data_IF_369682161397
#
_entry.id   IF_369682161397
#
_cell.length_a   1.000
_cell.length_b   1.000
_cell.length_c   1.000
_cell.angle_alpha   90.00
_cell.angle_beta   90.00
_cell.angle_gamma   90.00
#
_symmetry.space_group_name_H-M   'P 1'
#
loop_
_entity.id
_entity.type
_entity.pdbx_description
1 polymer ?
#
# COMPACT_ATOMS: atom_id res chain seq x y z
N UNK A 1 -3.90 -15.25 2.22
CA UNK A 1 -3.53 -14.80 3.33
C UNK A 1 -3.91 -15.78 4.28
N UNK A 2 -3.24 -15.89 5.18
CA UNK A 2 -3.11 -16.62 6.47
C UNK A 2 -3.49 -16.26 7.72
N UNK A 3 -3.99 -16.75 8.59
CA UNK A 3 -4.17 -15.61 10.41
C UNK A 3 -4.18 -17.42 11.18
N UNK A 4 -3.47 -16.89 12.18
CA UNK A 4 -3.17 -18.06 13.17
C UNK A 4 -4.41 -18.06 13.80
N UNK A 5 -4.96 -17.12 14.47
CA UNK A 5 -6.04 -17.11 15.82
C UNK A 5 -7.02 -15.49 15.33
N UNK A 6 -7.94 -15.86 15.45
CA UNK A 6 -9.10 -14.52 15.61
C UNK A 6 -9.60 -14.61 16.98
N UNK A 7 -9.74 -13.70 18.06
CA UNK A 7 -10.58 -13.64 19.38
C UNK A 7 -11.44 -12.46 18.87
N UNK A 8 -13.08 -13.07 19.76
CA UNK A 8 -13.73 -11.94 19.47
C UNK A 8 -14.35 -11.83 20.83
N UNK A 9 -14.80 -10.92 21.51
CA UNK A 9 -15.65 -10.67 23.15
C UNK A 9 -16.81 -9.91 22.62
N UNK A 10 -17.48 -9.92 21.72
CA UNK A 10 -19.15 -9.27 21.56
C UNK A 10 -19.29 -8.29 22.77
N UNK A 11 -19.63 -9.03 23.64
CA UNK A 11 -20.13 -8.25 24.78
C UNK A 11 -19.40 -7.14 25.54
N UNK A 12 -17.71 -7.12 25.12
CA UNK A 12 -16.94 -6.41 25.58
C UNK A 12 -16.59 -5.29 24.43
N UNK A 13 -16.74 -5.36 22.92
CA UNK A 13 -16.48 -4.86 22.35
C UNK A 13 -15.21 -4.86 21.83
N UNK A 14 -14.18 -5.97 22.23
CA UNK A 14 -13.21 -6.35 21.74
C UNK A 14 -12.68 -7.64 20.73
N UNK A 15 -11.79 -7.08 20.10
CA UNK A 15 -11.39 -8.15 19.23
C UNK A 15 -9.83 -8.30 18.96
N UNK A 16 -9.51 -9.53 18.83
CA UNK A 16 -7.72 -9.48 18.09
C UNK A 16 -7.64 -10.70 17.00
N UNK A 17 -6.86 -10.29 16.25
CA UNK A 17 -6.33 -11.52 15.25
C UNK A 17 -4.63 -11.49 16.01
N UNK A 18 -4.06 -12.52 15.44
CA UNK A 18 -2.94 -12.95 15.57
C UNK A 18 -2.12 -13.54 14.75
N UNK A 19 -1.02 -13.29 14.27
CA UNK A 19 -0.29 -14.50 13.18
C UNK A 19 -0.96 -13.91 11.81
N UNK A 20 -1.48 -12.68 11.60
CA UNK A 20 -2.19 -12.47 10.00
C UNK A 20 -0.77 -12.40 9.36
N UNK A 21 -0.92 -12.96 8.05
CA UNK A 21 0.29 -12.93 6.76
C UNK A 21 -0.46 -12.59 5.45
N UNK A 22 -0.23 -11.30 5.01
CA UNK A 22 -0.59 -11.45 3.93
C UNK A 22 0.34 -11.73 3.03
N UNK A 23 0.01 -12.17 1.55
CA UNK A 23 0.84 -12.83 0.94
C UNK A 23 1.32 -11.61 -0.47
N UNK A 24 1.92 -11.53 -1.03
CA UNK A 24 2.49 -10.87 -1.77
C UNK A 24 1.71 -10.87 -3.12
N UNK A 25 1.20 -9.95 -3.95
CA UNK A 25 0.49 -9.98 -4.99
C UNK A 25 1.43 -11.26 -5.91
N UNK A 26 1.17 -11.33 -7.05
CA UNK A 26 1.48 -12.27 -8.16
C UNK A 26 2.59 -10.97 -8.52
N UNK A 27 3.90 -11.54 -9.08
CA UNK A 27 4.68 -10.78 -9.92
C UNK A 27 5.97 -10.04 -8.93
N UNK A 28 6.18 -10.60 -7.94
CA UNK A 28 6.85 -9.32 -6.70
C UNK A 28 7.62 -10.94 -6.25
N UNK A 29 8.72 -11.27 -5.41
CA UNK A 29 9.80 -11.94 -5.17
C UNK A 29 9.71 -12.06 -3.64
N UNK A 30 9.43 -11.48 -3.08
CA UNK A 30 9.34 -11.90 -1.44
C UNK A 30 8.31 -12.56 -1.33
N UNK A 31 7.97 -13.27 -0.24
CA UNK A 31 6.22 -14.50 -0.16
C UNK A 31 5.67 -13.48 0.45
N UNK A 32 5.85 -12.41 1.55
CA UNK A 32 5.00 -11.69 2.42
C UNK A 32 4.80 -10.30 2.16
N UNK A 33 3.82 -9.70 1.55
CA UNK A 33 3.58 -8.08 1.62
C UNK A 33 3.39 -7.44 3.27
N UNK A 34 2.72 -8.13 4.21
CA UNK A 34 2.47 -7.72 5.53
C UNK A 34 2.87 -9.16 6.17
N UNK A 35 3.39 -9.12 7.73
CA UNK A 35 3.20 -9.87 8.99
C UNK A 35 2.94 -9.16 10.25
N UNK A 36 1.82 -9.35 10.56
CA UNK A 36 0.85 -8.97 11.70
C UNK A 36 1.27 -10.15 12.75
N UNK A 37 1.80 -9.22 14.13
CA UNK A 37 1.78 -10.81 15.07
C UNK A 37 0.45 -10.36 15.65
N UNK A 38 0.20 -9.30 15.79
CA UNK A 38 -0.98 -8.45 16.84
C UNK A 38 -1.75 -7.30 16.20
N UNK A 39 -3.26 -7.87 16.05
CA UNK A 39 -3.99 -6.53 15.61
C UNK A 39 -5.02 -6.55 17.02
N UNK A 40 -5.56 -5.36 17.43
CA UNK A 40 -6.13 -5.09 18.53
C UNK A 40 -7.44 -4.36 17.84
N UNK A 41 -8.89 -4.55 18.38
CA UNK A 41 -9.74 -4.48 17.69
C UNK A 41 -10.54 -3.61 19.01
N UNK A 42 -10.74 -2.53 19.02
CA UNK A 42 -11.82 -2.17 20.16
C UNK A 42 -13.01 -1.01 19.33
N UNK A 43 -14.25 -1.87 19.45
CA UNK A 43 -15.96 -1.37 18.89
C UNK A 43 -16.80 -1.11 19.94
N UNK A 44 -17.98 -0.72 19.17
CA UNK A 44 -18.85 -0.28 19.69
C UNK A 44 -20.14 -1.25 19.87
N UNK A 45 -19.70 -2.12 20.97
CA UNK A 45 -20.67 -3.65 20.88
C UNK A 45 -22.27 -2.94 20.13
N UNK A 46 -22.85 -1.85 20.42
CA UNK A 46 -24.30 -1.53 20.17
C UNK A 46 -24.36 -1.61 18.67
N UNK A 47 -23.26 -1.00 18.35
CA UNK A 47 -23.48 -0.88 16.41
C UNK A 47 -22.94 -2.10 15.70
N UNK A 48 -22.96 -3.25 16.33
CA UNK A 48 -22.72 -4.78 15.95
C UNK A 48 -24.17 -4.97 15.09
N UNK A 49 -25.52 -4.37 15.50
CA UNK A 49 -26.90 -4.22 15.19
C UNK A 49 -27.68 -3.44 13.90
N UNK A 50 -26.48 -2.04 13.83
CA UNK A 50 -26.74 -1.06 12.89
C UNK A 50 -25.94 -1.49 11.50
N UNK A 51 -26.20 -0.84 10.52
CA UNK A 51 -25.78 -0.95 9.26
C UNK A 51 -24.47 -0.53 9.43
N UNK A 52 -24.04 0.22 10.23
CA UNK A 52 -22.64 0.82 10.50
C UNK A 52 -21.99 0.55 11.55
N UNK A 53 -20.96 0.01 11.59
CA UNK A 53 -19.99 -0.58 12.43
C UNK A 53 -19.20 0.77 12.90
N UNK A 54 -19.07 1.01 14.84
CA UNK A 54 -18.23 2.39 15.15
C UNK A 54 -17.25 1.14 15.79
N UNK A 55 -15.73 1.38 15.22
CA UNK A 55 -14.59 1.24 15.90
C UNK A 55 -13.94 2.02 16.44
N UNK A 56 -13.78 1.53 17.75
CA UNK A 56 -13.20 2.89 18.95
C UNK A 56 -11.99 3.01 18.28
N UNK A 57 -10.91 1.58 18.28
CA UNK A 57 -10.11 2.00 17.93
C UNK A 57 -9.64 0.65 17.22
N UNK A 58 -8.04 0.29 16.12
CA UNK A 58 -7.17 -0.16 16.22
C UNK A 58 -6.11 -0.13 15.33
N UNK A 59 -5.38 -1.17 16.65
CA UNK A 59 -3.97 -0.70 17.01
C UNK A 59 -2.86 -2.23 16.30
N UNK A 60 -2.36 -1.57 15.61
CA UNK A 60 -1.20 -2.85 15.40
C UNK A 60 0.37 -2.59 15.86
N UNK A 61 0.79 -3.43 16.07
CA UNK A 61 2.14 -3.18 16.77
C UNK A 61 3.26 -4.36 16.15
N UNK A 62 4.29 -2.98 16.17
CA UNK A 62 5.42 -3.78 15.63
C UNK A 62 5.66 -4.78 14.23
N UNK A 63 4.51 -4.34 13.22
CA UNK A 63 4.30 -5.19 12.15
C UNK A 63 5.36 -5.24 10.95
N UNK A 64 5.56 -5.88 10.24
CA UNK A 64 6.44 -6.44 9.37
C UNK A 64 5.90 -6.29 8.10
N UNK A 65 6.47 -5.33 7.76
CA UNK A 65 6.27 -4.94 6.40
C UNK A 65 7.23 -5.10 4.80
N UNK A 66 7.19 -5.71 3.84
CA UNK A 66 8.21 -5.86 2.73
C UNK A 66 7.44 -5.33 1.58
N UNK A 67 8.09 -3.93 1.51
CA UNK A 67 8.10 -3.14 0.30
C UNK A 67 9.04 -3.23 -1.15
N UNK A 68 7.94 -3.89 -1.67
CA UNK A 68 8.97 -4.58 -3.18
C UNK A 68 8.43 -3.50 -4.13
N UNK A 69 9.36 -2.78 -4.54
CA UNK A 69 9.59 -2.00 -5.70
C UNK A 69 10.26 -2.44 -7.38
N UNK A 70 9.53 -2.73 -8.43
CA UNK A 70 9.66 -2.81 -9.81
C UNK A 70 10.38 -1.34 -10.62
N UNK A 71 10.72 -1.49 -11.81
CA UNK A 71 10.72 -0.67 -12.76
C UNK A 71 9.67 0.37 -13.00
N UNK A 72 8.21 0.13 -12.92
CA UNK A 72 6.98 0.67 -13.07
C UNK A 72 5.71 0.73 -12.03
N UNK A 73 6.16 -0.57 -11.05
CA UNK A 73 5.40 -0.91 -9.94
C UNK A 73 5.97 -1.18 -8.92
N UNK A 74 4.95 -1.13 -7.32
CA UNK A 74 5.28 -1.52 -6.47
C UNK A 74 4.02 -2.48 -5.90
N UNK A 75 4.29 -3.54 -4.69
CA UNK A 75 3.77 -4.05 -4.19
C UNK A 75 2.10 -4.15 -3.53
N UNK A 76 2.50 -2.99 -3.05
CA UNK A 76 1.89 -1.81 -2.12
C UNK A 76 0.21 -1.51 -3.20
N UNK A 77 0.82 -0.90 -4.34
CA UNK A 77 0.22 -0.58 -5.73
C UNK A 77 -0.34 -1.67 -6.18
N UNK A 78 0.51 -2.94 -6.48
CA UNK A 78 -0.53 -3.91 -6.91
C UNK A 78 -1.32 -4.27 -5.74
N UNK A 79 -1.52 -4.56 -4.64
CA UNK A 79 -2.43 -5.15 -3.46
C UNK A 79 -3.98 -4.05 -3.65
N UNK A 80 -3.78 -2.88 -4.01
CA UNK A 80 -4.36 -1.80 -3.78
C UNK A 80 -5.58 -2.04 -5.25
N UNK A 81 -4.48 -2.26 -5.97
CA UNK A 81 -5.46 -2.84 -7.59
C UNK A 81 -6.14 -4.04 -7.29
N UNK A 82 -5.80 -5.18 -6.53
CA UNK A 82 -6.32 -6.03 -6.20
C UNK A 82 -7.47 -6.03 -5.43
N UNK A 83 -7.30 -5.23 -4.53
CA UNK A 83 -8.34 -5.30 -3.77
C UNK A 83 -9.95 -4.15 -3.76
N UNK A 84 -9.33 -2.90 -5.27
CA UNK A 84 -10.34 -2.28 -5.98
C UNK A 84 -10.86 -3.36 -7.20
N UNK A 85 -10.46 -4.63 -7.40
CA UNK A 85 -10.06 -5.02 -8.71
C UNK A 85 -11.18 -6.22 -8.01
N UNK A 86 -10.92 -6.92 -7.15
CA UNK A 86 -11.67 -8.02 -6.60
C UNK A 86 -13.07 -7.56 -5.80
N UNK A 87 -13.92 -7.00 -6.48
CA UNK A 87 -15.41 -7.13 -6.57
C UNK A 87 -15.82 -7.97 -7.16
N UNK A 88 -15.07 -8.97 -8.06
CA UNK A 88 -15.67 -10.36 -8.09
C UNK A 88 -14.27 -11.47 -7.96
N UNK A 89 -15.15 -12.26 -7.42
CA UNK A 89 -14.53 -13.66 -7.55
C UNK A 89 -13.46 -13.94 -6.45
N UNK A 90 -13.82 -13.99 -4.78
CA UNK A 90 -13.89 -14.83 -3.83
C UNK A 90 -14.37 -14.63 -2.72
N UNK A 91 -15.87 -14.35 -2.67
CA UNK A 91 -16.46 -14.08 -1.91
C UNK A 91 -17.69 -14.76 -2.03
N UNK A 92 -17.66 -16.24 -1.65
CA UNK A 92 -19.24 -17.15 -1.89
C UNK A 92 -19.53 -16.80 -0.41
N UNK A 93 -20.48 -15.98 -0.39
CA UNK A 93 -21.52 -16.60 0.27
C UNK A 93 -22.51 -15.12 0.84
N UNK A 94 -23.39 -14.66 0.84
CA UNK A 94 -24.63 -13.93 1.33
C UNK A 94 -24.10 -12.86 2.04
N UNK A 95 -23.57 -11.80 1.55
CA UNK A 95 -23.28 -10.79 2.54
C UNK A 95 -24.46 -9.87 1.63
N UNK A 96 -25.38 -9.28 2.43
CA UNK A 96 -25.88 -7.68 2.71
C UNK A 96 -25.09 -6.76 2.51
N UNK A 97 -25.19 -5.35 1.50
CA UNK A 97 -24.51 -4.35 1.39
C UNK A 97 -23.38 -4.43 3.05
N UNK A 98 -21.90 -4.81 2.21
CA UNK A 98 -21.37 -5.00 3.32
C UNK A 98 -21.44 -3.88 4.58
N UNK A 99 -21.19 -3.87 5.57
CA UNK A 99 -21.51 -2.92 7.08
C UNK A 99 -20.75 -2.12 6.80
N UNK A 100 -21.17 -1.06 6.76
CA UNK A 100 -19.89 0.16 5.92
C UNK A 100 -19.36 0.46 8.03
N UNK A 101 -18.55 0.73 8.05
CA UNK A 101 -17.32 0.96 9.14
C UNK A 101 -17.00 2.87 9.35
N UNK A 102 -17.22 3.26 10.84
CA UNK A 102 -16.33 4.32 10.84
C UNK A 102 -15.56 4.14 12.24
N UNK A 103 -14.31 4.15 11.67
CA UNK A 103 -13.30 4.04 12.52
C UNK A 103 -12.60 5.47 13.35
N UNK A 104 -12.23 5.47 14.43
CA UNK A 104 -12.56 6.80 15.10
C UNK A 104 -10.61 6.88 15.26
N UNK A 105 -10.15 5.97 15.53
CA UNK A 105 -8.57 5.67 16.13
C UNK A 105 -7.94 4.89 15.05
N UNK A 106 -6.92 4.84 14.27
CA UNK A 106 -6.16 3.97 13.50
C UNK A 106 -4.82 4.07 14.05
N UNK A 107 -3.64 3.45 14.76
CA UNK A 107 -2.80 3.36 15.30
C UNK A 107 -1.97 2.10 14.91
N UNK A 108 -0.59 2.22 13.68
CA UNK A 108 -0.11 1.24 13.71
C UNK A 108 1.60 1.88 13.90
N UNK A 109 1.97 0.55 15.23
CA UNK A 109 3.07 1.39 16.50
C UNK A 109 4.47 0.44 15.91
N UNK A 110 5.52 1.27 15.91
CA UNK A 110 6.87 0.80 15.20
C UNK A 110 6.86 -0.36 14.58
N UNK A 111 6.45 0.53 13.30
CA UNK A 111 6.40 -0.39 12.21
C UNK A 111 8.13 -1.19 11.42
N UNK A 112 8.11 -1.86 10.98
CA UNK A 112 9.46 -2.74 10.39
C UNK A 112 9.26 -2.79 8.92
N UNK A 113 10.07 -1.45 7.83
CA UNK A 113 9.76 -1.86 6.85
C UNK A 113 11.20 -2.38 6.10
N UNK A 114 10.62 -3.50 5.58
CA UNK A 114 12.41 -3.99 4.68
C UNK A 114 11.87 -3.39 3.21
N UNK A 115 13.02 -2.14 2.74
CA UNK A 115 12.36 -2.35 0.93
C UNK A 115 13.30 -2.97 0.41
N UNK A 116 12.53 -3.56 -0.65
CA UNK A 116 13.30 -4.43 -1.63
C UNK A 116 12.84 -3.82 -2.97
N UNK A 117 14.50 -3.39 -3.56
CA UNK A 117 14.54 -3.08 -5.01
C UNK A 117 14.95 -4.20 -5.97
N UNK A 118 15.25 -3.78 -7.04
CA UNK A 118 15.70 -4.57 -7.93
C UNK A 118 17.24 -5.08 -7.69
N UNK A 119 18.01 -4.15 -7.45
CA UNK A 119 19.96 -4.06 -7.26
C UNK A 119 19.77 -4.09 -5.50
N UNK A 120 19.22 -3.70 -4.87
CA UNK A 120 19.14 -3.74 -3.13
C UNK A 120 18.40 -4.16 -2.58
N UNK A 121 18.41 -4.04 -1.09
CA UNK A 121 17.11 -5.02 -0.25
C UNK A 121 18.07 -3.91 1.06
N UNK A 122 17.31 -2.73 1.97
CA UNK A 122 17.76 -2.45 2.63
C UNK A 122 16.41 -2.03 4.36
N UNK A 123 16.69 -1.89 4.95
CA UNK A 123 15.60 -2.02 6.19
C UNK A 123 15.01 -0.43 6.01
N UNK A 124 13.80 -0.44 6.82
CA UNK A 124 13.56 1.45 6.74
C UNK A 124 12.90 1.90 8.24
N UNK A 125 13.27 2.83 8.98
CA UNK A 125 12.81 3.32 9.99
C UNK A 125 11.66 4.09 9.32
N UNK A 126 10.28 3.87 9.76
CA UNK A 126 9.17 4.34 9.61
C UNK A 126 8.81 5.16 10.97
N UNK A 127 7.96 6.36 10.83
CA UNK A 127 7.57 6.51 12.28
C UNK A 127 6.41 6.09 12.61
N UNK A 128 5.51 6.31 13.43
CA UNK A 128 3.97 5.47 14.01
C UNK A 128 3.43 5.92 13.08
N UNK A 129 2.15 5.60 12.14
CA UNK A 129 1.06 6.03 11.73
C UNK A 129 0.06 6.35 12.64
N UNK A 130 -0.90 7.21 12.51
CA UNK A 130 -1.86 7.55 13.36
C UNK A 130 -2.85 8.18 12.66
N UNK A 131 -4.15 7.36 12.32
CA UNK A 131 -5.00 8.07 11.52
C UNK A 131 -6.39 8.24 12.41
N UNK A 132 -6.85 9.31 12.17
CA UNK A 132 -8.17 9.16 13.10
C UNK A 132 -9.78 9.72 12.14
N UNK A 133 -10.55 9.17 12.71
CA UNK A 133 -11.97 9.65 11.51
C UNK A 133 -12.03 8.84 10.58
N UNK A 134 -11.56 7.36 10.08
CA UNK A 134 -11.98 7.25 8.68
C UNK A 134 -13.35 6.65 8.30
N UNK A 135 -13.55 7.16 7.58
CA UNK A 135 -15.16 7.25 7.02
C UNK A 135 -15.62 8.03 8.10
N UNK A 136 -17.37 8.51 8.21
CA UNK A 136 -18.31 9.23 9.49
C UNK A 136 -19.68 8.47 9.62
N UNK A 137 -20.20 8.81 10.60
CA UNK A 137 -21.54 8.88 10.35
C UNK A 137 -22.21 8.91 9.28
N UNK A 138 -22.23 9.94 8.66
CA UNK A 138 -23.32 10.45 7.27
C UNK A 138 -22.74 9.85 6.41
N UNK A 139 -21.32 9.64 6.04
CA UNK A 139 -20.43 8.72 4.88
C UNK A 139 -19.09 7.68 5.43
N UNK A 140 -20.33 6.22 6.06
CA UNK A 140 -19.04 5.56 6.48
C UNK A 140 -18.72 4.45 5.36
N UNK A 141 -17.22 4.15 5.57
CA UNK A 141 -16.30 3.40 4.68
C UNK A 141 -16.20 2.10 4.56
N UNK A 142 -16.54 1.78 3.19
CA UNK A 142 -16.64 0.03 3.35
C UNK A 142 -14.92 -0.51 3.78
N UNK A 143 -14.91 -2.02 4.03
CA UNK A 143 -13.94 -2.58 4.69
C UNK A 143 -12.56 -1.98 3.68
N UNK A 144 -12.90 -2.22 2.11
CA UNK A 144 -11.56 -1.74 1.26
C UNK A 144 -11.57 -0.42 1.43
N UNK A 145 -12.32 0.59 1.43
CA UNK A 145 -11.99 1.79 1.64
C UNK A 145 -11.06 1.86 2.43
N UNK A 146 -11.36 1.95 3.48
CA UNK A 146 -10.45 1.79 4.82
C UNK A 146 -9.07 0.73 4.40
N UNK A 147 -8.64 -0.01 3.79
CA UNK A 147 -7.56 -0.55 3.53
C UNK A 147 -6.89 0.23 2.92
N UNK A 148 -7.98 1.02 1.63
CA UNK A 148 -7.10 1.52 0.57
C UNK A 148 -6.11 2.89 1.13
N UNK A 149 -7.10 3.58 2.35
CA UNK A 149 -6.67 4.96 2.91
C UNK A 149 -5.78 4.36 4.04
N UNK A 150 -5.83 2.90 4.32
CA UNK A 150 -4.36 2.84 5.21
C UNK A 150 -3.01 2.30 4.33
N UNK A 151 -3.55 1.86 3.26
CA UNK A 151 -2.32 1.41 2.46
C UNK A 151 -1.41 2.33 1.89
N UNK A 152 -2.22 3.24 1.22
CA UNK A 152 -1.98 4.62 0.64
C UNK A 152 -1.18 5.70 1.52
N UNK A 153 -1.38 5.53 2.97
CA UNK A 153 -0.84 6.37 3.99
C UNK A 153 0.52 5.69 4.34
N UNK A 154 0.49 4.61 4.43
CA UNK A 154 1.50 3.51 4.74
C UNK A 154 2.59 3.87 3.43
N UNK A 155 2.11 3.74 1.87
CA UNK A 155 2.81 4.51 0.43
C UNK A 155 3.47 5.46 0.74
N UNK A 156 2.70 6.52 1.07
CA UNK A 156 2.94 7.75 0.85
C UNK A 156 4.42 8.11 2.44
N UNK A 157 4.23 7.32 3.45
CA UNK A 157 5.30 7.50 4.08
C UNK A 157 6.53 6.82 3.77
N UNK A 158 6.60 5.52 2.99
CA UNK A 158 7.88 4.89 2.86
C UNK A 158 8.14 6.14 1.70
N UNK A 159 7.41 6.45 0.92
CA UNK A 159 8.12 7.36 -0.36
C UNK A 159 8.88 8.38 -0.34
N UNK A 160 8.13 9.20 1.37
CA UNK A 160 8.85 10.66 2.07
C UNK A 160 9.17 10.33 3.13
N UNK A 161 10.10 8.72 3.63
CA UNK A 161 11.21 8.30 4.69
C UNK A 161 12.43 8.74 3.55
N UNK A 162 13.41 9.99 4.70
CA UNK A 162 14.79 9.75 4.35
C UNK A 162 15.47 8.60 4.02
N UNK A 163 15.53 7.47 2.92
CA UNK A 163 15.58 6.49 2.76
C UNK A 163 17.61 6.95 2.65
N UNK A 164 18.72 5.92 3.49
CA UNK A 164 19.88 6.28 2.70
C UNK A 164 19.87 5.38 1.73
N UNK A 165 20.09 5.72 0.55
CA UNK A 165 20.04 5.80 -0.93
C UNK A 165 18.68 5.43 -1.91
N UNK A 166 17.91 7.17 -1.38
CA UNK A 166 16.68 7.52 -2.13
C UNK A 166 17.67 8.28 -3.43
N UNK A 167 18.88 9.15 -2.66
CA UNK A 167 19.86 10.20 -3.68
C UNK A 167 20.07 9.15 -4.94
N UNK A 168 20.54 7.69 -4.84
CA UNK A 168 21.23 6.93 -5.75
C UNK A 168 19.91 6.24 -6.68
N UNK A 169 18.77 6.39 -6.05
CA UNK A 169 17.37 5.81 -6.91
C UNK A 169 17.09 6.99 -7.69
N UNK A 170 16.80 8.33 -6.92
CA UNK A 170 16.93 9.54 -7.67
C UNK A 170 17.29 10.00 -8.98
N UNK A 171 18.85 9.91 -8.52
CA UNK A 171 19.85 9.86 -9.32
C UNK A 171 19.31 8.82 -10.43
N UNK A 172 19.49 7.83 -10.43
CA UNK A 172 19.33 6.91 -11.02
C UNK A 172 17.80 7.24 -12.19
N UNK A 173 17.07 7.61 -11.91
CA UNK A 173 16.16 8.10 -12.47
C UNK A 173 15.98 9.63 -13.14
N UNK A 174 16.54 10.49 -12.49
CA UNK A 174 16.97 11.58 -13.23
C UNK A 174 18.08 11.26 -14.82
N UNK A 175 18.94 10.52 -14.34
CA UNK A 175 19.87 10.00 -15.08
C UNK A 175 19.51 9.33 -16.21
N UNK A 176 18.11 8.64 -16.30
CA UNK A 176 17.49 7.55 -17.47
C UNK A 176 16.73 8.65 -18.01
N UNK A 177 16.50 9.90 -17.12
CA UNK A 177 15.49 11.08 -17.98
C UNK A 177 16.20 11.40 -19.04
N UNK A 178 17.78 12.24 -18.65
CA UNK A 178 18.03 12.63 -19.16
C UNK A 178 18.73 12.26 -20.37
N UNK A 179 19.43 10.81 -20.08
CA UNK A 179 19.86 10.05 -21.64
C UNK A 179 18.56 9.42 -22.53
N UNK A 180 17.51 9.38 -22.26
CA UNK A 180 16.26 9.46 -23.10
C UNK A 180 16.03 10.70 -23.56
N UNK A 181 16.16 11.49 -23.23
CA UNK A 181 16.26 13.37 -23.99
C UNK A 181 17.51 13.65 -24.83
N UNK A 182 18.82 12.55 -24.23
CA UNK A 182 19.71 13.09 -25.47
C UNK A 182 19.99 12.50 -26.39
N UNK A 183 19.21 11.21 -26.20
CA UNK A 183 18.84 9.91 -27.31
C UNK A 183 17.86 10.60 -27.93
N UNK A 184 16.81 11.45 -27.61
CA UNK A 184 16.09 12.01 -28.24
C UNK A 184 16.31 13.08 -29.18
N UNK A 185 17.05 13.70 -28.37
CA UNK A 185 17.89 14.73 -29.61
C UNK A 185 18.62 14.72 -30.48
N UNK A 186 19.54 13.48 -30.15
CA UNK A 186 20.41 13.43 -31.70
C UNK A 186 19.52 12.31 -32.59
N UNK A 187 18.48 11.63 -32.12
CA UNK A 187 17.99 11.39 -33.63
C UNK A 187 17.18 12.53 -34.32
N UNK A 188 16.60 13.82 -33.61
CA UNK A 188 16.18 14.68 -34.33
C UNK A 188 17.24 15.62 -34.76
N UNK A 189 18.42 15.84 -34.26
CA UNK A 189 19.43 16.48 -35.64
C UNK A 189 20.07 15.19 -36.27
N UNK A 190 19.89 13.51 -36.27
CA UNK A 190 20.38 12.68 -37.16
C UNK A 190 19.40 12.74 -38.46
N UNK A 191 18.17 12.88 -37.89
CA UNK A 191 17.07 13.95 -39.33
C UNK A 191 17.13 14.75 -39.74
N UNK A 192 17.58 15.92 -39.29
CA UNK A 192 17.60 17.02 -39.13
C UNK A 192 18.87 17.32 -40.45
N UNK A 193 19.96 16.71 -40.25
CA UNK A 193 20.81 16.49 -41.09
C UNK A 193 20.74 15.62 -42.26
N UNK A 194 20.05 15.19 -42.23
CA UNK A 194 19.98 13.76 -43.14
C UNK A 194 18.76 14.54 -44.41
N UNK A 195 17.91 15.40 -43.71
CA UNK A 195 17.07 16.59 -44.47
C UNK A 195 17.46 17.59 -45.26
N UNK A 196 18.69 18.31 -44.68
CA UNK A 196 19.89 18.88 -44.81
C UNK A 196 20.38 18.81 -46.37
N UNK A 197 20.78 17.36 -46.51
CA UNK A 197 22.02 17.02 -47.52
C UNK A 197 20.69 16.47 -48.24
N UNK A 198 19.36 16.33 -48.71
CA UNK A 198 18.56 16.04 -49.83
C UNK A 198 18.22 17.50 -50.58
N UNK A 199 18.54 18.76 -49.61
CA UNK A 199 17.89 19.89 -50.05
C UNK A 199 19.06 20.78 -50.63
N UNK A 200 20.70 20.26 -50.34
CA UNK A 200 21.81 20.74 -51.03
C UNK A 200 22.48 19.81 -52.32
N UNK A 201 21.78 19.34 -53.13
CA UNK A 201 22.81 18.43 -54.13
C UNK A 201 23.43 19.64 -54.70
N UNK A 202 24.56 19.14 -54.51
CA UNK A 202 25.74 19.67 -55.76
C UNK A 202 25.34 19.59 -57.22
#
# INVERSE_FOLDING_TARGET
>A
MTVASVTISPLNGIGSISGLEIRNPEGFDSDYIFQLEQVEVSLNAASLLSDVIEIESIIITQPEITYETRITTDNVRALLENIGGSGGETATADSEAGKELFIRDFRLLGPQVNLVAAVASAPISLPDIELTDIGTEDNAATVAQVLEVVLSALRRMILEAELPGLDMLREGLENRLQDGIEEAEEVVEDLGNRLRGILDPN
#
